data_IF_401397606486
#
_entry.id   IF_401397606486
#
_cell.length_a   1.000
_cell.length_b   1.000
_cell.length_c   1.000
_cell.angle_alpha   90.00
_cell.angle_beta   90.00
_cell.angle_gamma   90.00
#
_symmetry.space_group_name_H-M   'P 1'
#
loop_
_entity.id
_entity.type
_entity.pdbx_description
1 polymer ?
#
# COMPACT_ATOMS: atom_id res chain seq x y z
N UNK A 1 23.72 -4.10 5.33
CA UNK A 1 22.74 -3.09 5.59
C UNK A 1 21.82 -2.43 4.03
N UNK A 2 22.60 -3.12 3.18
CA UNK A 2 21.62 -2.41 1.59
C UNK A 2 20.39 -3.51 1.54
N UNK A 3 20.59 -4.88 1.44
CA UNK A 3 20.12 -6.31 1.71
C UNK A 3 18.76 -6.36 2.77
N UNK A 4 18.97 -5.71 3.85
CA UNK A 4 17.49 -5.29 4.94
C UNK A 4 16.78 -4.98 4.50
N UNK A 5 17.16 -3.85 3.30
CA UNK A 5 16.35 -2.50 3.35
C UNK A 5 14.92 -3.14 2.36
N UNK A 6 15.32 -4.09 1.60
CA UNK A 6 14.34 -4.70 0.37
C UNK A 6 13.26 -5.43 1.35
N UNK A 7 13.11 -5.33 2.41
CA UNK A 7 11.86 -6.42 3.16
C UNK A 7 11.53 -4.89 4.22
N UNK A 8 11.30 -4.09 3.88
CA UNK A 8 10.75 -2.87 4.33
C UNK A 8 9.06 -2.28 3.79
N UNK A 9 8.57 -2.82 4.56
CA UNK A 9 7.01 -2.53 4.39
C UNK A 9 6.60 -1.32 4.39
N UNK A 10 6.40 -0.87 4.83
CA UNK A 10 6.40 0.90 5.13
C UNK A 10 6.74 1.83 6.01
N UNK A 11 6.66 3.14 5.49
CA UNK A 11 7.25 4.31 6.30
C UNK A 11 7.41 4.01 8.06
N UNK A 12 6.23 3.45 8.66
CA UNK A 12 6.42 3.07 9.77
C UNK A 12 7.52 2.24 10.42
N UNK A 13 7.74 0.76 9.43
CA UNK A 13 8.15 0.03 10.04
C UNK A 13 9.94 0.79 9.63
N UNK A 14 10.83 1.68 8.97
CA UNK A 14 11.28 2.13 8.39
C UNK A 14 11.85 2.99 9.84
N UNK A 15 11.29 3.93 10.40
CA UNK A 15 10.78 4.86 11.51
C UNK A 15 11.24 3.71 12.73
N UNK A 16 10.70 3.05 12.83
CA UNK A 16 11.17 1.93 13.75
C UNK A 16 12.40 1.78 14.01
N UNK A 17 13.27 0.57 12.53
CA UNK A 17 13.91 0.58 12.47
C UNK A 17 15.38 1.26 12.89
N UNK A 18 15.07 2.58 11.90
CA UNK A 18 16.09 3.74 11.99
C UNK A 18 16.01 4.17 14.01
N UNK A 19 15.05 4.47 14.28
CA UNK A 19 14.89 4.50 16.01
C UNK A 19 15.38 3.72 17.00
N UNK A 20 15.73 2.36 16.61
CA UNK A 20 16.17 1.10 17.54
C UNK A 20 17.88 1.17 16.81
N UNK A 21 18.19 1.27 15.86
CA UNK A 21 19.36 1.95 15.52
C UNK A 21 20.36 2.55 16.13
N UNK A 22 19.65 3.83 15.94
CA UNK A 22 20.25 5.15 16.63
C UNK A 22 20.29 5.19 18.37
N UNK A 23 19.03 4.27 18.68
CA UNK A 23 19.14 3.56 20.33
C UNK A 23 20.46 3.20 20.35
N UNK A 24 21.07 1.94 19.87
CA UNK A 24 22.00 1.22 19.97
C UNK A 24 23.60 1.99 19.40
N UNK A 25 23.57 3.69 19.04
CA UNK A 25 24.32 4.29 19.12
C UNK A 25 24.76 5.24 20.57
N UNK A 26 25.93 6.33 20.51
CA UNK A 26 26.20 7.23 21.27
C UNK A 26 24.85 8.30 21.25
N UNK A 27 23.63 8.27 20.56
CA UNK A 27 23.18 9.40 20.33
C UNK A 27 21.90 8.90 21.32
N UNK A 28 21.64 7.66 21.69
CA UNK A 28 20.50 7.10 22.43
C UNK A 28 19.63 7.69 22.55
N UNK A 29 18.92 8.48 21.37
CA UNK A 29 17.49 8.88 21.38
C UNK A 29 16.35 8.29 22.25
N UNK A 30 15.83 8.87 23.15
CA UNK A 30 14.27 8.32 23.90
C UNK A 30 12.92 8.73 22.74
N UNK A 31 12.94 9.45 21.87
CA UNK A 31 11.97 9.49 21.10
C UNK A 31 12.59 9.90 19.39
N UNK A 32 12.27 9.41 18.35
CA UNK A 32 12.37 9.52 17.14
C UNK A 32 11.15 10.15 16.60
N UNK A 33 10.98 10.98 16.18
CA UNK A 33 9.65 11.35 14.90
C UNK A 33 10.31 11.86 13.81
N UNK A 34 9.20 11.48 12.63
CA UNK A 34 9.14 11.45 11.27
C UNK A 34 7.79 12.57 10.94
N UNK A 35 7.84 13.15 10.58
CA UNK A 35 6.80 14.06 9.52
C UNK A 35 6.82 13.91 8.38
N UNK A 36 6.06 13.34 7.40
CA UNK A 36 6.10 13.34 5.71
C UNK A 36 4.96 13.91 5.57
N UNK A 37 4.88 15.25 4.72
CA UNK A 37 3.68 16.12 4.40
C UNK A 37 4.07 14.93 2.68
N UNK A 38 2.61 15.19 2.09
CA UNK A 38 2.12 15.09 0.81
C UNK A 38 2.24 15.91 0.23
N UNK A 39 2.29 15.21 -1.10
CA UNK A 39 2.14 16.22 -2.27
C UNK A 39 0.71 16.44 -2.83
N UNK A 40 -0.01 15.19 -2.93
CA UNK A 40 -1.63 15.34 -2.65
C UNK A 40 -1.90 14.51 -2.17
N UNK A 41 -3.12 15.20 -1.83
CA UNK A 41 -4.56 14.63 -0.58
C UNK A 41 -5.12 15.14 0.08
N UNK A 42 -6.16 14.79 0.79
CA UNK A 42 -6.84 15.25 1.66
C UNK A 42 -6.24 15.55 2.96
N UNK A 43 -5.16 15.39 3.44
CA UNK A 43 -4.26 14.99 4.77
C UNK A 43 -3.00 16.08 4.52
N UNK A 44 -2.76 16.96 5.51
CA UNK A 44 -1.68 17.76 5.32
C UNK A 44 -0.41 17.07 6.04
N UNK A 45 -0.43 16.00 6.26
CA UNK A 45 0.90 14.91 6.67
C UNK A 45 0.51 13.83 7.88
N UNK A 46 1.61 13.02 7.82
CA UNK A 46 1.33 11.82 8.60
C UNK A 46 2.90 11.77 9.61
N UNK A 47 2.38 11.67 10.98
CA UNK A 47 3.34 11.65 11.75
C UNK A 47 3.99 10.30 12.47
N UNK A 48 5.24 10.10 12.71
CA UNK A 48 5.24 8.30 13.16
C UNK A 48 6.52 9.27 14.19
N UNK A 49 5.91 8.36 15.34
CA UNK A 49 6.61 8.71 16.73
C UNK A 49 7.18 7.41 17.29
N UNK A 50 8.57 7.19 17.37
CA UNK A 50 8.87 6.12 18.03
C UNK A 50 9.25 6.31 19.61
N UNK A 51 9.47 5.32 20.57
CA UNK A 51 9.75 6.14 21.97
C UNK A 51 10.52 4.41 22.63
N UNK A 52 11.75 5.10 22.93
CA UNK A 52 12.50 4.19 23.72
C UNK A 52 11.67 3.45 25.16
N UNK A 53 10.58 3.73 25.46
CA UNK A 53 9.15 3.54 26.55
C UNK A 53 8.72 2.42 25.87
N UNK A 54 8.24 2.18 25.01
CA UNK A 54 7.75 1.54 24.00
C UNK A 54 8.45 1.04 22.97
N UNK A 55 9.86 0.31 22.68
CA UNK A 55 10.48 0.19 21.60
C UNK A 55 10.06 -0.53 20.96
N UNK A 56 8.72 -1.58 21.06
CA UNK A 56 8.10 -2.18 19.56
C UNK A 56 7.02 -1.89 18.91
N UNK A 57 6.61 -0.48 19.28
CA UNK A 57 5.86 0.31 18.80
C UNK A 57 5.96 1.52 18.08
N UNK A 58 5.42 1.61 16.96
CA UNK A 58 5.70 3.19 16.32
C UNK A 58 4.41 3.58 16.70
N UNK A 59 4.09 4.76 16.94
CA UNK A 59 2.83 5.67 17.15
C UNK A 59 2.12 6.32 15.86
N UNK A 60 1.43 6.29 14.80
CA UNK A 60 1.15 6.77 14.19
C UNK A 60 0.29 7.73 13.98
N UNK A 61 -0.17 9.10 13.60
CA UNK A 61 -0.78 10.22 14.09
C UNK A 61 -0.81 10.91 12.25
N UNK A 62 -2.03 11.01 12.49
CA UNK A 62 -2.68 11.60 10.45
C UNK A 62 -2.95 13.05 11.37
N UNK A 63 -1.94 14.10 10.79
CA UNK A 63 -2.57 15.16 10.93
C UNK A 63 -3.61 15.87 9.70
N UNK A 64 -4.54 16.09 10.07
CA UNK A 64 -5.99 16.72 9.33
C UNK A 64 -5.48 17.88 8.03
N UNK A 65 -6.55 17.97 7.12
CA UNK A 65 -6.24 19.12 6.11
C UNK A 65 -6.23 20.39 6.90
N UNK A 66 -5.53 21.30 6.16
CA UNK A 66 -5.53 22.56 7.19
C UNK A 66 -4.47 22.28 8.36
N UNK A 67 -3.97 21.09 8.55
CA UNK A 67 -2.76 21.83 9.98
C UNK A 67 -1.83 22.47 9.76
N UNK A 68 -1.27 22.85 8.55
CA UNK A 68 -0.54 23.92 7.98
C UNK A 68 -0.44 25.19 7.99
N UNK A 69 -1.77 25.35 8.26
CA UNK A 69 -2.28 26.88 8.67
C UNK A 69 -2.85 27.28 9.78
N UNK A 70 -2.89 26.06 10.75
CA UNK A 70 -3.42 26.09 12.40
C UNK A 70 -2.34 27.44 12.56
N UNK A 71 -2.93 27.93 14.18
CA UNK A 71 -2.19 28.65 14.50
C UNK A 71 -1.36 27.82 15.37
N UNK A 72 -1.35 26.68 15.82
CA UNK A 72 -0.97 25.32 16.65
C UNK A 72 0.10 25.26 15.56
N UNK A 73 0.14 25.16 14.44
CA UNK A 73 1.05 24.34 13.37
C UNK A 73 2.36 26.29 13.16
N UNK A 74 2.00 26.96 13.15
CA UNK A 74 2.67 28.39 13.36
C UNK A 74 3.34 28.70 14.26
N UNK A 75 2.95 28.31 15.41
CA UNK A 75 3.98 28.19 16.28
C UNK A 75 4.37 27.24 17.07
N UNK A 76 4.97 26.52 16.11
CA UNK A 76 5.75 24.89 16.47
C UNK A 76 7.03 25.16 15.84
N UNK A 77 7.85 24.55 16.39
CA UNK A 77 9.07 24.05 16.03
C UNK A 77 9.57 23.58 14.73
N UNK A 78 8.28 22.68 14.05
CA UNK A 78 8.50 22.54 13.03
C UNK A 78 7.97 23.11 11.87
N UNK A 79 7.41 24.21 11.95
CA UNK A 79 7.17 25.58 10.95
C UNK A 79 8.15 26.53 11.18
N UNK A 80 8.72 26.58 11.99
CA UNK A 80 10.19 27.28 12.37
C UNK A 80 11.36 26.44 11.11
N UNK A 81 11.39 25.21 11.65
CA UNK A 81 12.45 24.43 10.39
C UNK A 81 11.77 24.40 8.86
N UNK A 82 10.54 23.81 8.66
CA UNK A 82 10.22 23.92 7.40
C UNK A 82 10.53 25.61 6.63
N UNK A 83 10.08 26.84 7.10
CA UNK A 83 9.95 27.15 6.52
C UNK A 83 11.85 28.29 6.23
N UNK A 84 12.38 27.78 7.36
CA UNK A 84 13.99 28.25 6.81
C UNK A 84 14.66 27.09 6.52
N UNK A 85 14.58 25.79 6.73
CA UNK A 85 14.82 24.91 5.72
C UNK A 85 16.29 24.70 6.84
N UNK A 86 16.91 25.00 8.11
CA UNK A 86 17.61 25.10 8.71
C UNK A 86 16.99 23.77 9.99
N UNK A 87 18.46 23.23 10.38
CA UNK A 87 17.77 22.45 11.87
C UNK A 87 18.02 23.07 13.09
N UNK A 88 17.29 23.18 13.98
CA UNK A 88 16.99 23.49 15.08
C UNK A 88 17.39 23.11 16.32
N UNK A 89 17.94 23.17 17.29
CA UNK A 89 18.27 22.20 18.38
C UNK A 89 17.94 23.56 19.27
N UNK A 90 17.01 22.78 20.60
CA UNK A 90 16.29 23.08 22.00
C UNK A 90 17.66 21.96 22.98
N UNK A 91 18.22 22.98 23.58
CA UNK A 91 18.97 22.47 25.26
C UNK A 91 17.85 22.77 26.14
N UNK A 92 17.30 21.20 26.71
CA UNK A 92 16.15 21.65 27.32
C UNK A 92 16.72 21.49 28.90
N UNK A 93 16.60 23.07 29.49
CA UNK A 93 16.85 23.37 30.67
C UNK A 93 15.49 23.82 31.53
N UNK A 94 15.34 23.27 33.15
CA UNK A 94 14.10 24.21 33.77
C UNK A 94 13.72 25.28 33.22
N UNK A 95 12.26 25.83 33.33
CA UNK A 95 11.94 26.93 32.56
C UNK A 95 10.89 26.83 31.40
N UNK A 96 9.93 27.53 31.29
CA UNK A 96 8.66 27.91 30.43
C UNK A 96 9.93 28.24 28.99
N UNK A 97 9.72 27.58 27.88
CA UNK A 97 10.56 27.85 26.41
C UNK A 97 9.86 28.67 25.45
N UNK A 98 8.50 28.58 25.88
CA UNK A 98 7.33 29.68 24.94
C UNK A 98 6.51 28.45 23.63
N UNK A 99 7.18 27.25 24.02
CA UNK A 99 6.26 26.17 23.24
C UNK A 99 5.72 25.11 24.00
N UNK A 100 4.39 25.02 24.11
CA UNK A 100 3.86 23.89 24.90
C UNK A 100 4.81 22.37 24.99
N UNK A 101 4.66 22.55 23.21
CA UNK A 101 5.50 21.12 23.35
C UNK A 101 6.66 20.81 24.26
N UNK A 102 7.83 21.66 24.08
CA UNK A 102 8.52 21.31 24.50
C UNK A 102 9.14 21.69 26.41
N UNK A 103 7.99 22.29 26.47
CA UNK A 103 7.71 22.10 28.65
C UNK A 103 6.79 21.02 28.40
N UNK A 104 6.01 19.98 27.88
CA UNK A 104 5.61 18.61 27.98
C UNK A 104 6.99 17.60 28.00
N UNK A 105 8.26 18.02 27.14
CA UNK A 105 9.41 17.39 27.02
C UNK A 105 10.11 17.38 28.11
N UNK A 106 10.31 18.76 28.62
CA UNK A 106 10.95 18.90 30.00
C UNK A 106 9.96 17.90 30.87
N UNK A 107 9.18 18.26 30.88
CA UNK A 107 8.19 17.45 32.25
C UNK A 107 8.42 16.10 32.00
N UNK A 108 8.40 15.75 30.70
CA UNK A 108 9.45 13.99 30.17
C UNK A 108 10.58 13.56 30.49
N UNK A 109 10.98 14.75 31.74
CA UNK A 109 12.62 14.58 32.04
C UNK A 109 13.55 15.01 30.60
N UNK A 110 13.32 15.19 29.36
CA UNK A 110 14.00 15.56 28.12
C UNK A 110 15.13 16.46 28.49
N UNK A 111 16.44 16.03 28.01
CA UNK A 111 17.65 17.35 28.13
C UNK A 111 18.14 17.83 26.40
N UNK A 112 17.55 17.41 25.57
CA UNK A 112 18.05 18.08 24.44
C UNK A 112 16.61 17.37 23.45
N UNK A 113 16.25 18.53 22.26
CA UNK A 113 15.90 18.20 21.45
C UNK A 113 16.23 18.85 20.06
N UNK A 114 16.24 17.74 19.01
CA UNK A 114 16.42 18.46 17.79
C UNK A 114 15.86 18.31 16.79
N UNK A 115 15.50 19.22 15.87
CA UNK A 115 14.37 18.93 14.55
C UNK A 115 15.85 19.29 13.15
N UNK A 116 15.09 18.13 12.33
CA UNK A 116 16.16 18.25 10.71
C UNK A 116 14.98 18.88 10.23
N UNK A 117 15.62 19.33 8.94
CA UNK A 117 14.70 18.96 7.71
C UNK A 117 15.10 17.89 6.95
N UNK A 118 14.38 17.40 5.89
CA UNK A 118 14.50 16.59 4.98
C UNK A 118 14.18 17.07 3.65
N UNK A 119 14.78 17.46 3.20
CA UNK A 119 14.76 17.79 1.45
C UNK A 119 14.40 16.23 1.17
N UNK A 120 13.11 16.53 0.23
CA UNK A 120 12.49 15.34 -0.52
C UNK A 120 12.07 15.92 -1.80
N UNK A 121 12.61 15.78 -2.84
CA UNK A 121 12.61 16.16 -4.69
C UNK A 121 11.35 16.66 -4.71
N UNK A 122 10.18 15.54 -4.43
CA UNK A 122 9.13 15.21 -4.88
C UNK A 122 7.78 15.46 -4.28
N UNK A 123 8.00 15.95 -2.54
CA UNK A 123 7.08 15.35 -1.68
C UNK A 123 7.42 17.52 -1.12
N UNK A 124 6.37 17.70 -0.42
CA UNK A 124 6.82 19.02 0.54
C UNK A 124 7.80 18.49 1.48
N UNK A 125 8.35 19.76 2.04
CA UNK A 125 9.45 19.68 2.98
C UNK A 125 9.03 18.66 4.07
N UNK A 126 9.64 17.48 4.68
CA UNK A 126 9.64 17.00 5.72
C UNK A 126 10.50 16.83 6.79
N UNK A 127 10.22 16.40 7.96
CA UNK A 127 11.19 16.54 9.44
C UNK A 127 11.30 15.44 9.95
N UNK A 128 12.88 15.55 10.51
CA UNK A 128 12.90 14.28 11.48
C UNK A 128 13.44 15.08 12.51
N UNK A 129 12.91 14.74 13.65
CA UNK A 129 13.38 15.09 15.32
C UNK A 129 13.86 13.74 15.89
N UNK A 130 14.56 13.98 17.06
CA UNK A 130 14.93 13.15 18.08
C UNK A 130 14.89 14.17 19.07
N UNK A 131 14.35 13.57 20.45
CA UNK A 131 14.83 13.70 21.93
C UNK A 131 15.75 12.58 22.86
N UNK A 132 16.53 13.45 23.32
CA UNK A 132 17.36 12.40 24.90
C UNK A 132 16.80 13.22 26.15
N UNK A 133 16.60 12.27 27.06
CA UNK A 133 16.79 12.16 28.48
C UNK A 133 18.54 12.05 28.92
N UNK A 134 19.25 11.68 28.11
CA UNK A 134 20.67 12.05 28.47
C UNK A 134 21.30 13.22 29.14
N UNK A 135 21.67 13.07 30.90
CA UNK A 135 21.93 14.31 31.25
C UNK A 135 23.54 14.79 30.63
N UNK A 136 23.05 15.84 30.22
CA UNK A 136 23.64 16.93 29.53
C UNK A 136 23.47 17.16 28.13
N UNK A 137 22.46 16.00 27.86
CA UNK A 137 22.12 16.07 25.97
C UNK A 137 22.94 15.62 25.22
N UNK A 138 23.21 16.16 24.28
CA UNK A 138 24.34 15.87 22.97
C UNK A 138 25.21 16.32 22.90
N UNK A 139 26.63 15.54 22.76
CA UNK A 139 28.08 16.66 22.14
C UNK A 139 28.20 16.91 20.72
N UNK A 140 28.81 18.26 20.51
CA UNK A 140 28.77 18.15 18.96
C UNK A 140 28.80 17.27 18.14
N UNK A 141 29.59 16.50 17.69
CA UNK A 141 30.52 15.41 17.81
C UNK A 141 29.10 14.40 17.39
N UNK A 142 28.30 14.15 18.12
CA UNK A 142 27.26 13.14 18.16
C UNK A 142 26.20 13.98 16.89
N UNK A 143 26.26 15.28 16.85
CA UNK A 143 24.89 15.89 16.25
C UNK A 143 26.02 15.83 14.67
N UNK A 144 27.56 15.95 14.20
CA UNK A 144 27.87 15.93 13.19
C UNK A 144 27.70 14.77 12.38
N UNK A 145 27.67 13.32 13.28
CA UNK A 145 26.92 12.03 12.68
C UNK A 145 25.70 12.12 12.26
N UNK A 146 24.53 12.51 12.53
CA UNK A 146 23.13 13.54 12.07
C UNK A 146 22.85 13.64 11.16
N UNK A 147 23.96 14.80 10.89
CA UNK A 147 23.84 15.42 9.64
C UNK A 147 24.55 14.27 8.02
N UNK A 148 25.17 13.50 8.23
CA UNK A 148 25.10 12.76 7.33
C UNK A 148 24.27 11.67 6.94
N UNK A 149 23.10 11.20 7.85
CA UNK A 149 21.87 10.40 7.57
C UNK A 149 20.75 11.35 7.28
N UNK A 150 21.11 12.48 7.13
CA UNK A 150 19.48 13.07 6.35
C UNK A 150 19.41 13.06 5.00
N UNK A 151 20.49 12.82 4.08
CA UNK A 151 20.19 12.38 2.76
C UNK A 151 19.58 10.83 2.68
N UNK A 152 20.63 10.08 3.45
CA UNK A 152 19.68 8.47 3.18
C UNK A 152 18.63 8.59 3.85
N UNK A 153 17.69 9.52 4.84
CA UNK A 153 16.58 9.57 5.40
C UNK A 153 15.59 10.36 4.07
N UNK A 154 15.95 11.02 3.41
CA UNK A 154 15.21 11.72 2.47
C UNK A 154 14.95 10.90 1.45
N UNK A 155 16.25 10.02 1.22
CA UNK A 155 16.23 9.18 0.11
C UNK A 155 15.01 7.91 0.19
N UNK A 156 14.57 7.82 1.22
CA UNK A 156 14.30 6.27 1.81
C UNK A 156 12.52 7.16 1.89
N UNK A 157 12.40 8.17 2.24
CA UNK A 157 11.19 8.94 1.71
C UNK A 157 10.57 8.69 0.40
N UNK A 158 11.61 9.27 -0.38
CA UNK A 158 11.80 9.49 -1.78
C UNK A 158 11.45 8.43 -2.09
N UNK A 159 11.85 7.04 -1.87
CA UNK A 159 11.35 5.31 -2.65
C UNK A 159 9.50 5.52 -1.86
N UNK A 160 9.91 5.63 -0.81
CA UNK A 160 8.71 5.26 -0.50
C UNK A 160 7.50 5.94 -0.43
N UNK A 161 7.50 7.36 -1.10
CA UNK A 161 6.75 7.97 -1.58
C UNK A 161 6.51 7.45 -3.01
N UNK A 162 7.45 7.55 -3.01
CA UNK A 162 7.12 7.37 -5.18
C UNK A 162 6.64 5.80 -5.07
N UNK A 163 6.47 4.47 -4.26
CA UNK A 163 6.09 3.56 -4.39
C UNK A 163 4.57 3.72 -4.33
N UNK A 164 4.58 4.95 -3.23
CA UNK A 164 2.99 5.09 -2.73
C UNK A 164 1.88 5.75 -4.03
N UNK A 165 3.08 6.66 -4.69
CA UNK A 165 2.55 7.27 -5.74
C UNK A 165 1.98 6.41 -7.10
N UNK A 166 2.71 5.45 -7.00
CA UNK A 166 2.87 4.61 -8.31
C UNK A 166 2.02 3.44 -7.70
N UNK A 167 1.71 3.21 -6.67
CA UNK A 167 0.11 2.64 -6.13
C UNK A 167 -1.46 3.33 -6.29
N UNK A 168 -1.02 5.14 -5.95
CA UNK A 168 -2.18 5.57 -6.36
C UNK A 168 -2.40 5.93 -7.98
N UNK A 169 -0.91 5.47 -8.58
CA UNK A 169 -1.53 5.47 -10.03
C UNK A 169 -1.98 4.15 -10.26
N UNK A 170 -3.18 3.16 -9.56
CA UNK A 170 -3.11 1.77 -9.65
C UNK A 170 -3.80 1.35 -10.44
N UNK A 171 -4.64 1.98 -12.11
CA UNK A 171 -4.69 1.53 -12.79
C UNK A 171 -4.16 0.82 -14.24
N UNK A 172 -4.62 0.11 -14.92
CA UNK A 172 -3.86 0.23 -15.79
C UNK A 172 -4.62 0.68 -17.39
N UNK A 173 -3.46 1.37 -18.09
CA UNK A 173 -3.91 1.93 -18.66
C UNK A 173 -4.51 1.21 -20.12
N UNK A 174 -4.38 0.83 -20.47
CA UNK A 174 -4.81 -0.23 -21.16
C UNK A 174 -7.06 -0.24 -21.29
N UNK A 175 -7.23 -0.90 -19.66
CA UNK A 175 -8.19 -1.42 -19.54
C UNK A 175 -9.16 -0.38 -18.58
N UNK A 176 -7.79 0.65 -17.61
CA UNK A 176 -8.86 1.55 -16.51
C UNK A 176 -9.15 0.97 -15.23
N UNK A 177 -9.16 -0.40 -15.59
CA UNK A 177 -8.88 -1.19 -14.74
C UNK A 177 -8.15 -1.10 -13.51
N UNK A 178 -8.17 -1.71 -12.17
CA UNK A 178 -6.75 -1.45 -11.13
C UNK A 178 -6.00 -2.74 -12.12
N UNK A 179 -4.36 -2.10 -12.00
CA UNK A 179 -3.60 -3.14 -12.05
C UNK A 179 -3.20 -4.22 -10.69
N UNK A 180 -2.13 -4.98 -11.40
CA UNK A 180 -1.90 -6.11 -10.44
C UNK A 180 -1.52 -5.49 -9.09
N UNK A 181 -0.70 -3.98 -8.93
CA UNK A 181 0.13 -3.73 -7.36
C UNK A 181 -1.11 -3.17 -6.86
N UNK A 182 -2.24 -2.71 -7.40
CA UNK A 182 -3.60 -2.40 -6.97
C UNK A 182 -4.29 -3.29 -6.23
N UNK A 183 -4.62 -4.37 -6.56
CA UNK A 183 -4.99 -5.60 -6.69
C UNK A 183 -4.40 -6.20 -6.18
N UNK A 184 -2.96 -6.66 -5.44
CA UNK A 184 -2.71 -7.01 -4.51
C UNK A 184 -2.47 -6.33 -3.47
N UNK A 185 -2.34 -4.68 -2.76
CA UNK A 185 -2.75 -3.82 -2.12
C UNK A 185 -3.92 -4.02 -0.99
N UNK A 186 -4.99 -4.12 -1.95
CA UNK A 186 -6.65 -4.20 -1.86
C UNK A 186 -6.84 -5.64 -1.22
N UNK A 187 -6.30 -6.96 -1.93
CA UNK A 187 -6.21 -8.24 -1.31
C UNK A 187 -6.05 -8.67 0.47
N UNK A 188 -5.03 -7.75 0.47
CA UNK A 188 -4.30 -7.57 2.14
C UNK A 188 -5.22 -6.60 3.19
N UNK A 189 -5.78 -5.37 2.00
CA UNK A 189 -6.99 -4.83 2.71
C UNK A 189 -7.93 -5.40 3.44
N UNK A 190 -8.57 -5.99 2.03
CA UNK A 190 -9.86 -6.64 2.10
C UNK A 190 -9.71 -8.07 3.38
N UNK A 191 -8.32 -8.50 3.09
CA UNK A 191 -7.93 -10.05 4.08
C UNK A 191 -8.21 -9.36 5.39
N UNK A 192 -7.71 -8.14 6.11
CA UNK A 192 -7.62 -8.12 7.45
C UNK A 192 -9.06 -7.48 7.71
N UNK A 193 -9.70 -6.87 6.62
CA UNK A 193 -11.06 -6.46 7.01
C UNK A 193 -12.27 -8.37 7.28
N UNK A 194 -12.21 -8.66 6.20
CA UNK A 194 -12.86 -10.24 6.34
C UNK A 194 -12.73 -10.72 7.59
N UNK A 195 -11.12 -10.51 8.21
CA UNK A 195 -10.71 -11.43 9.57
C UNK A 195 -10.82 -11.01 10.34
N UNK A 196 -11.64 -9.65 10.77
CA UNK A 196 -11.52 -8.49 12.11
C UNK A 196 -13.42 -8.72 11.80
N UNK A 197 -13.90 -8.86 10.52
CA UNK A 197 -15.32 -9.14 10.82
C UNK A 197 -16.20 -10.28 10.97
N UNK A 198 -15.21 -11.44 10.70
CA UNK A 198 -15.69 -12.91 10.39
C UNK A 198 -16.62 -13.06 9.62
N UNK A 199 -15.80 -12.64 8.28
CA UNK A 199 -16.58 -12.45 7.45
C UNK A 199 -15.97 -13.29 6.26
N UNK A 200 -17.26 -13.40 4.56
CA UNK A 200 -15.85 -14.27 4.01
C UNK A 200 -15.32 -13.79 2.91
N UNK A 201 -14.71 -13.81 2.53
CA UNK A 201 -13.47 -13.33 1.34
C UNK A 201 -13.66 -14.48 0.22
N UNK A 202 -14.34 -13.71 -1.20
CA UNK A 202 -13.94 -14.79 -2.33
C UNK A 202 -13.07 -14.37 -3.44
N UNK A 203 -12.52 -14.57 -4.33
CA UNK A 203 -11.39 -13.96 -5.24
C UNK A 203 -12.01 -15.07 -6.55
N UNK A 204 -12.16 -14.09 -7.49
CA UNK A 204 -11.77 -14.90 -8.50
C UNK A 204 -10.80 -14.71 -9.54
N UNK A 205 -10.20 -15.36 -10.56
CA UNK A 205 -9.20 -15.42 -11.42
C UNK A 205 -9.34 -15.82 -12.67
N UNK A 206 -9.50 -14.80 -13.57
CA UNK A 206 -9.70 -15.78 -15.17
C UNK A 206 -9.06 -15.00 -15.94
N UNK A 207 -8.96 -15.70 -16.78
CA UNK A 207 -8.18 -15.66 -18.69
C UNK A 207 -8.72 -15.55 -19.39
N UNK A 208 -8.56 -14.84 -20.73
CA UNK A 208 -9.25 -14.80 -22.42
C UNK A 208 -8.83 -16.19 -22.95
N UNK A 209 -9.79 -17.11 -23.11
CA UNK A 209 -9.30 -18.29 -23.95
C UNK A 209 -9.17 -18.22 -25.41
N UNK A 210 -7.50 -18.69 -25.29
CA UNK A 210 -7.34 -18.75 -26.76
C UNK A 210 -6.74 -17.57 -27.18
N UNK A 211 -6.12 -16.59 -26.28
CA UNK A 211 -6.30 -15.17 -26.35
C UNK A 211 -4.64 -14.72 -27.38
N UNK A 212 -3.68 -15.57 -27.14
CA UNK A 212 -2.35 -15.71 -27.94
C UNK A 212 -3.29 -16.17 -29.97
N UNK A 213 -3.72 -16.67 -29.76
CA UNK A 213 -4.53 -17.30 -31.40
C UNK A 213 -5.18 -16.12 -31.94
N UNK A 214 -5.92 -15.58 -30.74
CA UNK A 214 -7.02 -14.12 -31.19
C UNK A 214 -5.62 -13.17 -31.90
N UNK A 215 -4.81 -12.82 -31.29
CA UNK A 215 -4.01 -12.13 -31.22
C UNK A 215 -3.13 -12.43 -32.81
N UNK A 216 -2.37 -13.85 -32.98
CA UNK A 216 -2.10 -14.55 -33.83
C UNK A 216 -2.78 -14.19 -35.46
N UNK A 217 -4.25 -13.93 -35.08
CA UNK A 217 -5.00 -14.25 -36.08
C UNK A 217 -5.27 -12.28 -36.45
N UNK A 218 -5.73 -11.71 -35.74
CA UNK A 218 -6.34 -10.68 -35.98
C UNK A 218 -5.25 -9.37 -35.71
N UNK A 219 -4.18 -9.62 -35.50
CA UNK A 219 -3.27 -8.61 -34.11
C UNK A 219 -3.50 -7.84 -33.32
N UNK A 220 -2.29 -7.47 -32.76
CA UNK A 220 -2.59 -6.70 -31.17
C UNK A 220 -3.50 -5.70 -31.08
N UNK A 221 -3.48 -4.70 -32.09
CA UNK A 221 -4.54 -3.73 -31.55
C UNK A 221 -5.68 -4.02 -31.57
N UNK A 222 -6.29 -5.30 -32.63
CA UNK A 222 -7.76 -6.23 -32.56
C UNK A 222 -7.74 -7.23 -31.06
N UNK A 223 -6.39 -7.21 -30.24
CA UNK A 223 -6.36 -7.73 -29.09
C UNK A 223 -6.55 -6.65 -28.02
N UNK A 224 -5.89 -5.90 -27.87
CA UNK A 224 -6.24 -4.45 -27.10
C UNK A 224 -7.53 -4.16 -26.82
N UNK A 225 -8.53 -4.16 -28.46
CA UNK A 225 -9.98 -3.60 -28.37
C UNK A 225 -10.58 -4.55 -27.39
N UNK A 226 -10.02 -6.45 -28.18
CA UNK A 226 -11.12 -7.21 -27.05
C UNK A 226 -10.39 -7.39 -25.81
N UNK A 227 -9.51 -6.61 -24.94
CA UNK A 227 -9.62 -6.52 -23.31
C UNK A 227 -10.09 -5.73 -22.99
N UNK A 228 -10.14 -4.73 -23.49
CA UNK A 228 -11.22 -3.25 -22.98
C UNK A 228 -12.95 -3.83 -22.85
N UNK A 229 -12.93 -4.63 -24.64
CA UNK A 229 -14.46 -4.89 -24.36
C UNK A 229 -14.43 -6.55 -23.11
N UNK A 230 -13.86 -7.27 -22.92
CA UNK A 230 -13.95 -7.95 -21.92
C UNK A 230 -13.98 -7.40 -20.19
N UNK A 231 -12.97 -6.44 -20.21
CA UNK A 231 -12.73 -5.67 -19.28
C UNK A 231 -13.89 -4.79 -18.31
N UNK A 232 -14.34 -4.20 -19.60
CA UNK A 232 -16.22 -3.61 -19.72
C UNK A 232 -16.92 -4.33 -19.21
N UNK A 233 -17.22 -5.85 -19.93
CA UNK A 233 -18.17 -6.44 -19.04
C UNK A 233 -18.16 -7.44 -17.62
N UNK A 234 -16.75 -7.85 -17.23
CA UNK A 234 -16.00 -7.89 -16.55
C UNK A 234 -16.70 -7.12 -15.27
N UNK A 235 -16.11 -5.55 -15.42
CA UNK A 235 -16.88 -4.72 -14.64
C UNK A 235 -18.17 -4.46 -14.21
N UNK A 236 -19.27 -4.79 -15.66
CA UNK A 236 -20.43 -4.85 -15.15
C UNK A 236 -20.92 -5.87 -14.64
N UNK A 237 -20.68 -6.83 -14.80
CA UNK A 237 -20.71 -7.98 -13.89
C UNK A 237 -20.43 -8.27 -12.89
N UNK A 238 -19.39 -8.20 -12.52
CA UNK A 238 -18.81 -8.48 -11.16
C UNK A 238 -18.44 -6.70 -9.79
N UNK A 239 -18.16 -5.80 -10.43
CA UNK A 239 -18.23 -4.70 -9.69
C UNK A 239 -19.65 -3.86 -8.92
N UNK A 240 -20.54 -4.66 -8.51
CA UNK A 240 -21.84 -4.12 -8.12
C UNK A 240 -21.59 -3.54 -6.54
N UNK A 241 -20.56 -3.65 -5.86
CA UNK A 241 -20.55 -3.10 -4.23
C UNK A 241 -19.29 -1.94 -4.43
N UNK A 242 -19.42 -1.05 -3.78
CA UNK A 242 -18.08 -0.24 -3.37
C UNK A 242 -16.71 -0.94 -3.03
N UNK A 243 -16.47 -2.12 -1.96
CA UNK A 243 -15.98 -2.74 -1.86
C UNK A 243 -15.27 -3.81 -2.78
N UNK A 244 -15.88 -4.31 -4.38
CA UNK A 244 -15.84 -5.06 -5.33
C UNK A 244 -14.51 -4.00 -5.77
N UNK A 245 -13.68 -5.04 -6.02
CA UNK A 245 -12.64 -4.62 -7.21
C UNK A 245 -11.96 -5.30 -7.92
N UNK A 246 -11.94 -5.08 -9.33
CA UNK A 246 -11.43 -5.90 -10.50
C UNK A 246 -10.31 -5.39 -10.93
N UNK A 247 -9.37 -5.88 -11.25
CA UNK A 247 -8.00 -5.76 -11.78
C UNK A 247 -7.17 -6.31 -13.19
N UNK A 248 -6.67 -5.87 -14.00
CA UNK A 248 -5.66 -6.74 -14.55
C UNK A 248 -4.63 -6.84 -13.87
N UNK A 249 -4.19 -8.07 -14.29
CA UNK A 249 -2.96 -8.88 -13.44
C UNK A 249 -2.03 -9.70 -14.05
N UNK A 250 -2.45 -9.50 -15.91
CA UNK A 250 -1.87 -10.26 -16.61
C UNK A 250 -1.65 -9.75 -18.11
N UNK A 251 -1.63 -10.17 -18.96
CA UNK A 251 -1.55 -9.83 -20.36
C UNK A 251 -3.09 -10.20 -20.59
N UNK A 252 -3.09 -11.30 -19.94
CA UNK A 252 -4.66 -11.55 -20.80
C UNK A 252 -5.76 -11.96 -19.57
N UNK A 253 -5.22 -11.95 -18.37
CA UNK A 253 -5.38 -12.22 -16.96
C UNK A 253 -5.62 -11.26 -15.89
N UNK A 254 -7.24 -11.27 -15.22
CA UNK A 254 -7.81 -10.69 -14.82
C UNK A 254 -8.02 -10.95 -13.36
N UNK A 255 -7.96 -10.53 -12.19
CA UNK A 255 -8.59 -10.69 -10.64
C UNK A 255 -10.16 -9.97 -10.65
N UNK A 256 -10.83 -10.68 -9.61
CA UNK A 256 -11.68 -9.90 -9.10
C UNK A 256 -11.95 -10.38 -7.62
N UNK A 257 -11.59 -9.38 -6.85
CA UNK A 257 -12.02 -9.34 -5.29
C UNK A 257 -13.50 -9.07 -4.90
N UNK A 258 -13.64 -9.56 -4.20
CA UNK A 258 -15.03 -9.67 -3.71
C UNK A 258 -14.96 -9.65 -2.43
N UNK A 259 -14.76 -8.85 -1.14
CA UNK A 259 -14.93 -8.90 0.07
C UNK A 259 -16.51 -9.09 0.92
N UNK A 260 -16.54 -9.67 1.92
CA UNK A 260 -18.14 -10.61 2.23
C UNK A 260 -19.20 -10.84 1.56
N UNK A 261 -18.35 -11.87 0.63
CA UNK A 261 -19.19 -12.71 -0.54
C UNK A 261 -18.96 -14.12 -0.20
N UNK A 262 -19.87 -14.92 -0.34
CA UNK A 262 -19.73 -16.32 -0.28
C UNK A 262 -19.82 -16.78 -1.19
N UNK A 263 -19.49 -18.01 -0.95
CA UNK A 263 -18.39 -19.17 -1.86
C UNK A 263 -20.34 -19.48 -3.30
N UNK A 264 -21.20 -19.24 -2.49
CA UNK A 264 -22.38 -19.08 -3.64
C UNK A 264 -22.73 -17.91 -4.00
N UNK A 265 -22.46 -16.74 -3.65
CA UNK A 265 -22.11 -15.86 -4.48
C UNK A 265 -21.39 -15.07 -5.22
N UNK A 266 -19.77 -15.70 -4.69
CA UNK A 266 -19.03 -15.95 -5.91
C UNK A 266 -19.08 -16.43 -7.05
N UNK A 267 -19.97 -17.90 -6.80
CA UNK A 267 -19.81 -18.90 -8.06
C UNK A 267 -21.34 -17.71 -8.76
N UNK A 268 -22.34 -17.00 -8.24
CA UNK A 268 -23.07 -16.18 -9.37
C UNK A 268 -22.20 -15.06 -10.53
N UNK A 269 -21.10 -14.53 -9.26
CA UNK A 269 -20.72 -13.36 -9.98
C UNK A 269 -19.80 -13.96 -11.26
N UNK A 270 -19.13 -14.81 -10.65
CA UNK A 270 -18.04 -15.79 -11.45
C UNK A 270 -18.38 -16.29 -13.21
N UNK A 271 -20.01 -16.89 -12.82
CA UNK A 271 -20.92 -17.11 -14.18
C UNK A 271 -21.49 -16.41 -14.65
N UNK A 272 -21.80 -15.15 -14.20
CA UNK A 272 -22.78 -14.19 -14.70
C UNK A 272 -21.27 -13.24 -15.42
N UNK A 273 -19.91 -13.03 -14.81
CA UNK A 273 -18.87 -12.97 -15.27
C UNK A 273 -19.02 -13.79 -16.70
N UNK A 274 -18.49 -15.08 -16.92
CA UNK A 274 -18.42 -15.46 -18.02
C UNK A 274 -19.45 -15.38 -19.12
N UNK A 275 -20.58 -15.74 -18.74
CA UNK A 275 -21.94 -15.58 -19.59
C UNK A 275 -21.71 -13.80 -20.35
N UNK A 276 -21.17 -13.34 -19.62
CA UNK A 276 -21.57 -11.47 -20.05
C UNK A 276 -20.33 -11.48 -20.98
N UNK A 277 -19.26 -12.25 -20.70
CA UNK A 277 -18.42 -12.16 -22.26
C UNK A 277 -18.51 -12.62 -23.18
N UNK A 278 -19.62 -14.26 -23.02
CA UNK A 278 -19.17 -14.56 -24.10
C UNK A 278 -20.86 -13.90 -24.49
N UNK A 279 -21.51 -13.46 -23.98
CA UNK A 279 -22.71 -12.68 -24.86
C UNK A 279 -22.24 -11.42 -25.28
N UNK A 280 -21.01 -10.81 -25.45
CA UNK A 280 -20.06 -9.59 -26.20
C UNK A 280 -19.85 -10.54 -27.96
N UNK A 281 -19.83 -11.26 -27.53
CA UNK A 281 -20.27 -12.11 -29.15
C UNK A 281 -18.63 -11.85 -30.42
N UNK A 282 -18.03 -11.38 -29.37
CA UNK A 282 -16.58 -11.09 -30.16
C UNK A 282 -16.37 -12.30 -31.23
N UNK A 283 -16.14 -12.37 -32.66
CA UNK A 283 -15.58 -13.41 -33.43
C UNK A 283 -13.97 -13.51 -32.70
N UNK A 284 -14.25 -15.55 -32.68
CA UNK A 284 -12.92 -16.24 -32.78
C UNK A 284 -12.70 -16.80 -33.70
N UNK A 285 -12.64 -16.80 -35.29
CA UNK A 285 -12.78 -17.99 -36.04
C UNK A 285 -11.59 -19.38 -36.05
N UNK A 286 -10.66 -18.99 -34.56
CA UNK A 286 -9.61 -20.04 -34.42
C UNK A 286 -9.81 -21.06 -32.94
N UNK A 287 -10.63 -20.07 -32.51
CA UNK A 287 -10.97 -21.10 -31.23
C UNK A 287 -11.71 -22.21 -31.52
N UNK A 288 -10.90 -23.01 -30.54
CA UNK A 288 -11.82 -25.02 -30.41
C UNK A 288 -12.97 -24.59 -29.78
N UNK A 289 -13.28 -23.82 -28.41
CA UNK A 289 -14.45 -23.74 -27.62
C UNK A 289 -15.45 -23.08 -27.75
N UNK A 290 -15.80 -21.55 -28.75
CA UNK A 290 -16.58 -21.15 -29.07
C UNK A 290 -16.14 -20.12 -30.53
N UNK A 291 -17.14 -20.47 -31.38
CA UNK A 291 -17.03 -19.31 -32.30
C UNK A 291 -16.90 -17.82 -32.10
N UNK A 292 -16.91 -17.50 -30.76
CA UNK A 292 -16.51 -15.83 -30.20
C UNK A 292 -15.89 -16.20 -28.77
N UNK A 293 -14.96 -15.21 -28.43
CA UNK A 293 -14.07 -14.64 -27.58
C UNK A 293 -14.77 -15.09 -25.88
N UNK A 294 -14.04 -16.15 -25.59
CA UNK A 294 -14.54 -16.78 -23.97
C UNK A 294 -13.49 -16.65 -23.30
N UNK A 295 -14.38 -16.27 -21.47
CA UNK A 295 -12.81 -16.34 -20.57
C UNK A 295 -13.28 -18.30 -19.67
N UNK A 296 -12.48 -18.93 -19.12
CA UNK A 296 -12.14 -19.30 -17.85
C UNK A 296 -11.99 -19.08 -16.64
N UNK A 297 -12.90 -19.14 -15.77
CA UNK A 297 -12.64 -18.25 -14.59
C UNK A 297 -12.46 -19.74 -13.40
N UNK A 298 -11.30 -19.44 -12.35
CA UNK A 298 -10.87 -19.60 -10.96
C UNK A 298 -11.29 -19.09 -9.87
N UNK A 299 -12.28 -19.75 -9.10
CA UNK A 299 -12.84 -18.86 -7.60
C UNK A 299 -12.28 -19.89 -6.69
N UNK A 300 -12.35 -18.32 -5.41
CA UNK A 300 -12.01 -19.35 -4.31
C UNK A 300 -12.78 -18.47 -3.53
N UNK A 301 -13.53 -19.16 -2.02
CA UNK A 301 -13.99 -18.32 -0.73
C UNK A 301 -13.15 -19.05 0.04
N UNK A 302 -12.99 -18.29 0.93
CA UNK A 302 -12.42 -18.27 2.37
C UNK A 302 -12.82 -17.71 3.27
N UNK A 303 -13.11 -18.04 4.28
CA UNK A 303 -13.10 -17.61 6.34
C UNK A 303 -11.91 -17.54 6.76
N UNK A 304 -12.35 -16.24 7.36
CA UNK A 304 -10.72 -15.66 7.56
C UNK A 304 -10.08 -16.96 8.96
N UNK A 305 -10.86 -17.73 9.22
CA UNK A 305 -10.02 -18.37 10.19
C UNK A 305 -9.31 -19.47 9.74
N UNK A 306 -9.29 -19.75 8.78
CA UNK A 306 -8.06 -20.63 7.90
C UNK A 306 -6.59 -19.97 8.13
N UNK A 307 -5.55 -20.61 8.41
CA UNK A 307 -4.39 -20.61 7.85
C UNK A 307 -3.78 -20.11 7.05
N UNK A 308 -4.37 -19.29 6.49
CA UNK A 308 -3.88 -18.96 5.18
C UNK A 308 -3.31 -18.31 4.76
N UNK A 309 -2.03 -17.39 4.07
CA UNK A 309 -1.63 -16.09 3.80
C UNK A 309 -2.26 -15.83 2.62
N UNK A 310 -2.76 -14.40 2.11
CA UNK A 310 -3.35 -13.81 1.37
C UNK A 310 -2.87 -13.78 0.25
N UNK A 311 -1.81 -14.34 -0.15
CA UNK A 311 -1.32 -14.68 -1.59
C UNK A 311 -1.18 -16.05 -2.08
N UNK A 312 -1.61 -16.88 -0.89
CA UNK A 312 -2.20 -18.29 -1.39
C UNK A 312 -3.56 -18.31 -2.10
N UNK A 313 -4.39 -17.42 -2.20
CA UNK A 313 -5.84 -17.24 -2.53
C UNK A 313 -5.29 -17.31 -3.90
N UNK A 314 -4.25 -16.61 -4.57
CA UNK A 314 -4.29 -16.11 -5.59
C UNK A 314 -3.96 -17.51 -6.39
N UNK A 315 -3.09 -18.25 -5.73
CA UNK A 315 -2.45 -19.44 -6.20
C UNK A 315 -4.19 -20.99 -5.94
N UNK A 316 -4.57 -20.30 -5.34
CA UNK A 316 -5.96 -21.46 -5.51
C UNK A 316 -6.56 -21.16 -6.68
N UNK A 317 -7.04 -19.73 -6.83
CA UNK A 317 -7.71 -19.31 -7.81
C UNK A 317 -7.16 -19.70 -9.27
N UNK A 318 -5.75 -19.23 -9.15
CA UNK A 318 -5.20 -19.34 -10.42
C UNK A 318 -5.24 -21.51 -10.56
N UNK A 319 -4.91 -22.38 -9.98
CA UNK A 319 -5.02 -23.28 -9.84
C UNK A 319 -6.19 -24.19 -10.36
N UNK A 320 -7.70 -23.54 -10.00
CA UNK A 320 -8.45 -23.33 -10.10
C UNK A 320 -9.21 -23.39 -12.18
N UNK A 321 -8.60 -21.82 -12.06
CA UNK A 321 -8.97 -21.56 -13.30
C UNK A 321 -7.66 -22.03 -14.17
N UNK A 322 -7.08 -22.98 -14.08
CA UNK A 322 -6.16 -23.45 -15.38
C UNK A 322 -6.93 -25.23 -15.00
N UNK A 323 -7.66 -25.93 -13.93
CA UNK A 323 -8.89 -26.83 -14.27
C UNK A 323 -9.71 -26.40 -15.17
N UNK A 324 -10.27 -25.49 -15.01
CA UNK A 324 -11.26 -24.32 -15.85
C UNK A 324 -10.80 -25.14 -17.34
N UNK A 325 -9.84 -24.69 -17.69
CA UNK A 325 -8.70 -24.12 -18.93
C UNK A 325 -8.80 -26.17 -19.35
N UNK A 326 -8.42 -26.72 -18.77
CA UNK A 326 -7.99 -28.60 -19.04
C UNK A 326 -9.50 -28.87 -19.01
N UNK A 327 -10.56 -28.25 -18.61
CA UNK A 327 -11.87 -29.58 -18.61
C UNK A 327 -12.41 -28.91 -19.46
N UNK A 328 -12.34 -27.69 -20.69
CA UNK A 328 -12.54 -27.47 -21.96
C UNK A 328 -13.01 -26.00 -21.91
N UNK A 329 -12.65 -24.91 -21.47
CA UNK A 329 -12.72 -23.58 -21.48
C UNK A 329 -13.81 -23.51 -21.05
N UNK A 330 -13.88 -22.20 -21.30
CA UNK A 330 -15.58 -21.27 -20.99
C UNK A 330 -16.60 -21.67 -19.60
N UNK A 331 -16.15 -21.74 -18.78
CA UNK A 331 -16.63 -22.21 -17.50
C UNK A 331 -15.91 -21.98 -16.04
N UNK A 332 -16.34 -21.79 -15.13
CA UNK A 332 -15.82 -21.85 -13.81
C UNK A 332 -15.71 -22.78 -13.24
N UNK A 333 -14.32 -22.99 -12.21
CA UNK A 333 -13.81 -24.19 -11.50
C UNK A 333 -13.66 -23.39 -10.34
N UNK A 334 -14.29 -24.34 -9.12
CA UNK A 334 -13.31 -23.83 -7.96
C UNK A 334 -12.10 -24.54 -7.29
N UNK A 335 -11.38 -23.94 -6.50
CA UNK A 335 -10.12 -24.12 -5.61
C UNK A 335 -11.27 -24.24 -4.29
N UNK A 336 -10.16 -25.38 -3.18
CA UNK A 336 -10.30 -25.52 -2.18
C UNK A 336 -9.50 -25.54 -1.34
N UNK A 337 -9.27 -25.10 -0.21
CA UNK A 337 -7.95 -24.86 0.61
C UNK A 337 -7.64 -26.06 0.99
N UNK A 338 -6.71 -26.93 0.34
CA UNK A 338 -6.33 -28.42 1.16
C UNK A 338 -6.02 -28.20 2.44
N UNK A 339 -6.91 -29.14 3.28
CA UNK A 339 -7.02 -29.08 5.11
C UNK A 339 -5.62 -29.68 4.90
#
# INVERSE_FOLDING_TARGET
MLEAWSSFGSLEDIVGEVARALRATPLAPSRVSMVVLPVFGSLDGTQWIWSAYDPHNVKTEIKPYGFLDSAEHRESVMHKVLTTGQAVRYRLATGATGFSFLDSLIDSGATDYLVMPLPVRHAAPSVFSLVTDRPGGWAEDDLASLRQLTPVLSLLIEVAETERLLQLAGTDPLTGLANRRSFEWALRQSWALCQRSSAPLSLLYFDVDHFKTYNDTYGHPAGDDCLVKVSRAAAASVGQRATDLIARVGGEEFAALLPTCSRLGAFQAAEHLRASVEQLAIPHQHSTVSACVTVSVGAVTVEPEAVVEPRDLIAIADSAMYKAKAAGRNQVAFGDLKG
#
